data_IF_868957738345
#
_entry.id   IF_868957738345
#
_cell.length_a   1.000
_cell.length_b   1.000
_cell.length_c   1.000
_cell.angle_alpha   90.00
_cell.angle_beta   90.00
_cell.angle_gamma   90.00
#
_symmetry.space_group_name_H-M   'P 1'
#
loop_
_entity.id
_entity.type
_entity.pdbx_description
1 polymer ?
#
# COMPACT_ATOMS: atom_id res chain seq x y z
N UNK A 1 61.15 -31.81 -24.03
CA UNK A 1 60.35 -31.35 -22.79
C UNK A 1 59.27 -31.01 -23.47
N UNK A 2 58.59 -31.70 -24.08
CA UNK A 2 56.71 -31.44 -23.98
C UNK A 2 56.15 -31.76 -23.35
N UNK A 3 55.19 -31.42 -22.19
CA UNK A 3 54.21 -31.69 -21.83
C UNK A 3 52.93 -31.34 -22.61
N UNK A 4 52.03 -31.71 -22.84
CA UNK A 4 50.66 -31.70 -23.51
C UNK A 4 50.17 -30.94 -23.04
N UNK A 5 49.46 -29.48 -23.31
CA UNK A 5 47.82 -29.02 -22.58
C UNK A 5 47.26 -29.36 -21.70
N UNK A 6 47.35 -28.96 -20.32
CA UNK A 6 46.42 -28.95 -18.94
C UNK A 6 44.94 -28.68 -19.87
N UNK A 7 43.87 -29.70 -19.85
CA UNK A 7 42.51 -29.66 -20.18
C UNK A 7 42.42 -28.33 -19.17
N UNK A 8 41.32 -27.14 -19.67
CA UNK A 8 41.07 -26.12 -18.97
C UNK A 8 40.09 -27.14 -18.64
N UNK A 9 39.73 -27.25 -17.06
CA UNK A 9 38.23 -27.73 -16.40
C UNK A 9 37.92 -26.60 -16.23
N UNK A 10 36.30 -26.39 -17.31
CA UNK A 10 35.18 -25.60 -17.31
C UNK A 10 34.76 -26.07 -15.48
N UNK A 11 34.41 -25.64 -14.63
CA UNK A 11 33.54 -25.54 -13.75
C UNK A 11 32.38 -26.65 -14.12
N UNK A 12 31.97 -27.25 -13.27
CA UNK A 12 30.91 -28.16 -13.92
C UNK A 12 29.74 -27.06 -14.02
N UNK A 13 28.88 -27.20 -15.34
CA UNK A 13 27.65 -25.82 -14.92
C UNK A 13 26.61 -26.23 -14.09
N UNK A 14 26.74 -27.64 -13.14
CA UNK A 14 25.99 -27.90 -12.38
C UNK A 14 26.29 -27.06 -10.73
N UNK A 15 27.18 -26.37 -10.86
CA UNK A 15 27.15 -25.89 -9.34
C UNK A 15 26.03 -24.54 -9.03
N UNK A 16 25.80 -24.38 -10.22
CA UNK A 16 24.79 -23.34 -10.31
C UNK A 16 22.86 -23.46 -9.68
N UNK A 17 23.10 -25.46 -9.99
CA UNK A 17 22.25 -25.54 -9.56
C UNK A 17 21.94 -26.35 -8.09
N UNK A 18 22.75 -25.49 -7.24
CA UNK A 18 22.55 -25.81 -5.82
C UNK A 18 22.40 -24.74 -4.74
N UNK A 19 21.31 -23.46 -5.23
CA UNK A 19 20.82 -22.64 -4.95
C UNK A 19 19.66 -23.43 -4.21
N UNK A 20 19.71 -23.71 -2.53
CA UNK A 20 18.04 -24.01 -2.28
C UNK A 20 17.03 -22.81 -2.89
N UNK A 21 16.28 -23.68 -3.39
CA UNK A 21 15.13 -22.68 -4.16
C UNK A 21 13.74 -23.27 -2.93
N UNK A 22 13.63 -22.22 -2.02
CA UNK A 22 13.19 -22.38 -0.94
C UNK A 22 11.22 -23.17 -1.30
N UNK A 23 11.24 -24.09 -0.75
CA UNK A 23 9.80 -24.59 -1.03
C UNK A 23 8.67 -23.46 -1.19
N UNK A 24 8.25 -23.48 -2.38
CA UNK A 24 7.38 -22.43 -2.87
C UNK A 24 6.01 -22.57 -1.84
N UNK A 25 5.57 -21.34 -1.21
CA UNK A 25 4.62 -21.82 0.32
C UNK A 25 3.27 -22.16 -0.04
N UNK A 26 2.51 -22.89 0.81
CA UNK A 26 1.56 -23.13 0.42
C UNK A 26 0.31 -22.43 0.26
N UNK A 27 -0.48 -22.24 -0.74
CA UNK A 27 -1.90 -21.55 -1.17
C UNK A 27 -2.66 -21.18 0.30
N UNK A 28 -2.33 -22.13 0.90
CA UNK A 28 -3.42 -21.67 2.09
C UNK A 28 -2.36 -20.77 2.99
N UNK A 29 -1.21 -20.94 3.21
CA UNK A 29 -0.42 -20.34 4.16
C UNK A 29 -0.47 -18.85 3.23
N UNK A 30 -0.59 -18.53 2.05
CA UNK A 30 -0.46 -17.14 1.42
C UNK A 30 -2.34 -16.51 2.16
N UNK A 31 -2.72 -17.57 2.02
CA UNK A 31 -4.87 -17.37 2.07
C UNK A 31 -4.61 -16.28 3.65
N UNK A 32 -4.04 -17.07 4.38
CA UNK A 32 -4.10 -17.23 5.99
C UNK A 32 -3.40 -15.99 6.31
N UNK A 33 -2.23 -15.66 6.01
CA UNK A 33 -1.28 -14.28 5.89
C UNK A 33 -1.90 -13.02 5.58
N UNK A 34 -2.85 -13.25 4.48
CA UNK A 34 -3.24 -12.04 3.91
C UNK A 34 -4.63 -11.59 4.90
N UNK A 35 -5.37 -13.09 5.00
CA UNK A 35 -6.41 -12.85 5.76
C UNK A 35 -6.02 -12.38 7.26
N UNK A 36 -4.88 -12.87 7.84
CA UNK A 36 -4.99 -12.09 9.43
C UNK A 36 -4.10 -10.60 8.96
N UNK A 37 -3.44 -9.86 7.59
CA UNK A 37 -3.51 -8.94 7.85
C UNK A 37 -4.75 -8.09 7.38
N UNK A 38 -5.74 -8.35 6.67
CA UNK A 38 -6.92 -7.78 6.52
C UNK A 38 -7.68 -7.61 7.87
N UNK A 39 -7.76 -8.47 8.85
CA UNK A 39 -8.44 -8.55 9.96
C UNK A 39 -7.58 -7.51 10.83
N UNK A 40 -6.35 -7.09 10.63
CA UNK A 40 -5.18 -6.14 12.16
C UNK A 40 -4.97 -5.38 11.74
N UNK A 41 -5.31 -4.78 10.25
CA UNK A 41 -4.94 -3.54 9.73
C UNK A 41 -5.80 -2.43 9.89
N UNK A 42 -5.69 -1.42 10.16
CA UNK A 42 -6.46 -0.22 10.06
C UNK A 42 -5.40 1.39 9.55
N UNK A 43 -6.89 1.67 9.26
CA UNK A 43 -6.05 3.35 8.97
C UNK A 43 -4.98 3.37 8.31
N UNK A 44 -4.58 2.72 7.30
CA UNK A 44 -3.50 3.09 6.65
C UNK A 44 -2.04 2.04 6.44
N UNK A 45 -2.76 1.46 7.90
CA UNK A 45 -1.38 0.09 8.33
C UNK A 45 -0.46 -0.73 7.49
N UNK A 46 -1.92 -1.24 6.39
CA UNK A 46 -1.61 -2.80 5.38
C UNK A 46 -0.52 -2.51 5.16
N UNK A 47 -0.07 -1.45 3.85
CA UNK A 47 1.08 -1.30 3.80
C UNK A 47 2.26 -1.96 4.51
N UNK A 48 2.26 -1.34 5.65
CA UNK A 48 3.53 -1.48 6.75
C UNK A 48 3.45 -3.13 7.26
N UNK A 49 2.10 -3.56 7.09
CA UNK A 49 2.42 -5.25 7.36
C UNK A 49 1.99 -6.02 6.47
N UNK A 50 1.85 -5.45 4.90
CA UNK A 50 2.69 -6.65 3.78
C UNK A 50 3.50 -6.21 3.61
N UNK A 51 5.09 -5.01 3.92
CA UNK A 51 6.05 -5.05 3.73
C UNK A 51 6.64 -6.27 5.21
N UNK A 52 6.57 -5.94 5.93
CA UNK A 52 7.05 -7.01 7.14
C UNK A 52 6.15 -8.04 6.89
N UNK A 53 5.40 -8.51 6.47
CA UNK A 53 4.86 -9.71 6.29
C UNK A 53 6.12 -10.50 5.10
N UNK A 54 6.37 -9.52 3.42
CA UNK A 54 6.46 -9.98 2.49
C UNK A 54 8.01 -10.39 2.85
N UNK A 55 8.98 -9.29 3.64
CA UNK A 55 10.20 -9.31 3.42
C UNK A 55 11.08 -9.37 4.60
N UNK A 56 10.15 -9.33 6.19
CA UNK A 56 10.96 -9.60 7.11
C UNK A 56 10.05 -11.35 8.27
N UNK A 57 9.09 -11.34 8.12
CA UNK A 57 8.09 -12.49 8.67
C UNK A 57 8.16 -13.75 8.01
N UNK A 58 7.92 -13.55 7.17
CA UNK A 58 8.28 -14.73 5.93
C UNK A 58 9.64 -14.76 5.04
N UNK A 59 9.71 -13.97 4.74
CA UNK A 59 10.93 -13.77 3.32
C UNK A 59 10.81 -14.08 2.24
N UNK A 60 9.30 -14.02 1.57
CA UNK A 60 9.10 -14.26 0.18
C UNK A 60 9.82 -13.40 -0.71
N UNK A 61 9.74 -12.02 -0.68
CA UNK A 61 10.36 -11.37 -1.54
C UNK A 61 11.89 -10.41 -1.00
N UNK A 62 12.64 -10.42 -1.65
CA UNK A 62 13.72 -9.52 -1.55
C UNK A 62 13.16 -7.88 -1.22
N UNK A 63 13.86 -6.99 -0.80
CA UNK A 63 13.85 -5.38 -1.24
C UNK A 63 13.66 -5.03 -2.24
N UNK A 64 14.59 -5.67 -3.66
CA UNK A 64 14.50 -5.19 -4.78
C UNK A 64 13.10 -5.64 -5.53
N UNK A 65 12.79 -6.96 -5.22
CA UNK A 65 11.21 -7.42 -6.09
C UNK A 65 10.12 -6.86 -5.57
N UNK A 66 10.07 -6.65 -3.67
CA UNK A 66 8.94 -5.57 -3.21
C UNK A 66 9.06 -4.38 -3.72
N UNK A 67 9.95 -3.38 -4.14
CA UNK A 67 10.22 -2.30 -4.92
C UNK A 67 9.84 -2.31 -6.20
N UNK A 68 10.18 -3.33 -6.90
CA UNK A 68 9.55 -3.55 -8.24
C UNK A 68 8.29 -3.90 -8.38
N UNK A 69 7.74 -4.49 -6.93
CA UNK A 69 5.85 -4.97 -7.36
C UNK A 69 5.20 -3.33 -6.83
N UNK A 70 5.79 -2.69 -6.19
CA UNK A 70 4.65 -1.44 -5.23
C UNK A 70 5.20 -0.94 -6.54
N UNK A 71 6.06 -0.16 -7.50
CA UNK A 71 6.20 0.40 -8.57
C UNK A 71 5.12 0.30 -9.51
N UNK A 72 4.72 -1.06 -9.74
CA UNK A 72 3.67 -1.62 -10.42
C UNK A 72 2.55 -1.44 -10.43
N UNK A 73 2.22 -1.65 -9.21
CA UNK A 73 1.10 -1.64 -8.20
C UNK A 73 0.54 -0.09 -7.92
N UNK A 74 1.45 0.96 -8.10
CA UNK A 74 1.14 2.49 -8.24
C UNK A 74 0.89 2.85 -9.49
N UNK A 75 1.64 2.01 -10.56
CA UNK A 75 0.84 2.36 -12.21
C UNK A 75 -0.75 1.70 -12.14
N UNK A 76 -1.03 1.12 -11.47
CA UNK A 76 -2.28 0.20 -11.34
C UNK A 76 -3.47 1.08 -10.64
N UNK A 77 -4.75 1.39 -11.19
CA UNK A 77 -6.01 2.32 -10.60
C UNK A 77 -6.58 1.09 -9.54
N UNK A 78 -6.42 1.93 -8.45
CA UNK A 78 -7.22 0.86 -7.15
C UNK A 78 -6.75 1.14 -5.91
N UNK A 79 -6.92 0.18 -4.74
CA UNK A 79 -6.51 0.56 -3.73
C UNK A 79 -4.75 -0.39 -3.74
N UNK A 80 -3.72 0.50 -3.15
CA UNK A 80 -2.69 0.15 -3.52
C UNK A 80 -2.24 -1.43 -3.04
N UNK A 81 -2.89 -1.06 -1.39
CA UNK A 81 -2.51 -2.91 -1.23
C UNK A 81 -3.25 -4.08 -1.59
N UNK A 82 -4.29 -4.30 -2.12
CA UNK A 82 -4.72 -4.84 -3.08
C UNK A 82 -4.11 -5.40 -4.37
N UNK A 83 -3.15 -4.36 -4.94
CA UNK A 83 -2.73 -4.21 -6.37
C UNK A 83 -1.42 -5.16 -5.50
N UNK A 84 -0.68 -5.11 -4.62
CA UNK A 84 0.66 -5.15 -3.99
C UNK A 84 0.55 -6.52 -3.45
N UNK A 85 -1.09 -6.98 -2.86
CA UNK A 85 -1.18 -8.51 -2.38
C UNK A 85 -1.41 -9.27 -3.61
N UNK A 86 -2.15 -8.95 -4.57
CA UNK A 86 -2.21 -9.30 -6.38
C UNK A 86 -0.87 -9.63 -6.29
N UNK A 87 0.04 -8.77 -7.01
CA UNK A 87 1.18 -9.00 -7.66
C UNK A 87 2.05 -9.49 -6.91
N UNK A 88 2.06 -9.39 -5.37
CA UNK A 88 2.94 -10.43 -4.34
C UNK A 88 2.65 -11.99 -4.55
N UNK A 89 1.35 -12.07 -4.45
CA UNK A 89 0.69 -13.08 -4.48
C UNK A 89 1.06 -14.10 -5.88
N UNK A 90 0.83 -13.25 -7.07
CA UNK A 90 1.25 -13.36 -8.38
C UNK A 90 2.58 -14.05 -8.29
N UNK A 91 3.83 -13.63 -8.20
CA UNK A 91 5.30 -13.42 -7.67
C UNK A 91 5.54 -14.70 -7.28
N UNK A 92 4.72 -15.11 -5.66
CA UNK A 92 4.88 -16.48 -5.10
C UNK A 92 4.51 -17.40 -5.53
N UNK A 93 3.20 -17.68 -6.06
CA UNK A 93 2.91 -18.91 -6.40
C UNK A 93 1.69 -18.70 -7.50
N UNK A 94 2.32 -17.76 -8.54
CA UNK A 94 1.40 -17.46 -9.74
C UNK A 94 0.04 -16.96 -9.75
N UNK A 95 -0.76 -17.17 -10.35
CA UNK A 95 -2.21 -17.00 -10.51
C UNK A 95 -2.98 -17.42 -9.23
N UNK A 96 -2.40 -18.19 -9.29
CA UNK A 96 -3.78 -19.33 -7.50
C UNK A 96 -2.88 -18.50 -6.51
N UNK A 97 -1.63 -18.17 -6.52
CA UNK A 97 -1.15 -17.04 -5.47
C UNK A 97 -1.87 -15.73 -5.18
N UNK A 98 -2.06 -15.22 -6.48
CA UNK A 98 -2.39 -14.16 -6.86
C UNK A 98 -4.39 -13.88 -6.32
N UNK A 99 -5.14 -14.68 -5.91
CA UNK A 99 -6.16 -14.79 -5.89
C UNK A 99 -6.35 -15.17 -4.60
N UNK A 100 -5.64 -15.98 -3.83
CA UNK A 100 -5.38 -16.30 -2.53
C UNK A 100 -5.55 -15.08 -1.46
N UNK A 101 -4.12 -14.04 -2.09
CA UNK A 101 -3.94 -12.95 -1.42
C UNK A 101 -4.74 -12.41 -1.51
N UNK A 102 -5.18 -12.02 -2.29
CA UNK A 102 -6.46 -10.92 -2.66
C UNK A 102 -7.74 -11.24 -1.71
N UNK A 103 -8.24 -12.27 -2.05
CA UNK A 103 -9.25 -13.12 -1.37
C UNK A 103 -9.19 -13.00 -0.06
N UNK A 104 -8.05 -13.52 0.49
CA UNK A 104 -7.78 -13.51 2.21
C UNK A 104 -7.83 -12.00 2.16
N UNK A 105 -7.01 -10.86 1.89
CA UNK A 105 -6.63 -9.30 1.91
C UNK A 105 -8.08 -8.99 1.99
N UNK A 106 -9.47 -9.24 1.69
CA UNK A 106 -10.83 -8.28 1.67
C UNK A 106 -11.28 -8.95 2.18
N UNK A 107 -11.51 -10.83 2.57
CA UNK A 107 -12.59 -11.32 3.49
C UNK A 107 -12.72 -10.63 4.37
N UNK A 108 -12.20 -10.43 5.24
CA UNK A 108 -12.24 -9.86 6.71
C UNK A 108 -13.53 -8.81 6.76
N UNK A 109 -13.29 -8.05 5.92
CA UNK A 109 -13.81 -6.84 5.82
C UNK A 109 -15.37 -6.96 5.21
N UNK A 110 -15.10 -7.81 3.93
CA UNK A 110 -16.42 -8.21 3.22
C UNK A 110 -17.18 -9.21 4.53
N UNK A 111 -16.59 -9.92 5.49
CA UNK A 111 -17.76 -10.79 6.03
C UNK A 111 -18.24 -9.59 7.04
N UNK A 112 -17.67 -8.88 7.54
CA UNK A 112 -18.04 -8.03 8.43
C UNK A 112 -19.19 -6.80 7.96
N UNK A 113 -19.17 -6.26 6.57
CA UNK A 113 -20.08 -5.94 6.29
C UNK A 113 -21.33 -6.67 6.30
N UNK A 114 -20.96 -7.50 5.68
CA UNK A 114 -22.28 -8.91 5.32
C UNK A 114 -23.16 -9.17 6.88
N UNK A 115 -21.98 -9.56 7.90
CA UNK A 115 -23.00 -9.96 8.90
C UNK A 115 -23.51 -8.33 9.54
N UNK A 116 -22.89 -7.38 9.55
CA UNK A 116 -23.60 -5.89 9.97
C UNK A 116 -25.23 -5.82 8.70
N UNK A 117 -25.18 -6.05 7.86
CA UNK A 117 -25.96 -6.19 6.98
C UNK A 117 -27.26 -7.01 7.38
N UNK A 118 -26.84 -8.00 7.86
CA UNK A 118 -27.49 -9.24 7.74
C UNK A 118 -28.40 -8.86 9.31
N UNK A 119 -27.34 -8.32 10.41
CA UNK A 119 -28.03 -7.89 11.39
C UNK A 119 -28.61 -6.90 11.75
N UNK A 120 -28.57 -5.83 11.07
CA UNK A 120 -29.49 -4.63 10.66
C UNK A 120 -30.76 -4.91 9.80
N UNK A 121 -30.63 -6.21 8.84
CA UNK A 121 -32.18 -6.52 8.29
C UNK A 121 -32.79 -6.95 9.34
N UNK A 122 -32.82 -7.44 10.34
CA UNK A 122 -33.50 -8.58 11.88
C UNK A 122 -33.57 -8.12 12.96
N UNK A 123 -32.78 -6.38 12.87
CA UNK A 123 -33.42 -5.64 13.85
C UNK A 123 -33.70 -4.65 13.35
N UNK A 124 -34.08 -3.81 12.05
CA UNK A 124 -34.38 -2.78 11.41
C UNK A 124 -35.50 -1.92 12.20
N UNK A 125 -36.72 -2.71 12.91
CA UNK A 125 -37.59 -2.56 13.86
C UNK A 125 -37.47 -1.63 15.13
N UNK A 126 -35.87 -1.91 15.39
CA UNK A 126 -35.92 -1.60 16.76
C UNK A 126 -35.11 -0.23 16.83
N UNK A 127 -35.63 0.94 17.55
CA UNK A 127 -35.09 2.50 17.17
C UNK A 127 -33.19 2.35 17.92
N UNK A 128 -32.96 1.45 18.77
CA UNK A 128 -31.64 0.95 19.50
C UNK A 128 -30.86 1.04 17.61
N UNK A 129 -31.15 -0.05 16.48
CA UNK A 129 -30.74 -0.49 15.43
C UNK A 129 -29.73 0.84 14.81
N UNK A 130 -30.94 2.16 14.67
CA UNK A 130 -30.48 3.03 14.30
C UNK A 130 -29.23 4.14 14.89
N UNK A 131 -29.76 4.27 16.39
CA UNK A 131 -28.47 4.83 17.34
C UNK A 131 -27.24 4.38 17.19
N UNK A 132 -27.09 3.08 17.51
CA UNK A 132 -25.84 2.12 17.14
C UNK A 132 -24.94 2.82 15.55
N UNK A 133 -25.92 2.35 14.87
CA UNK A 133 -25.65 2.91 13.02
C UNK A 133 -24.75 4.49 13.05
N UNK A 134 -25.54 5.40 13.88
CA UNK A 134 -25.10 6.57 14.03
C UNK A 134 -24.05 7.05 14.50
N UNK A 135 -24.00 5.96 15.74
CA UNK A 135 -22.51 5.96 16.44
C UNK A 135 -21.21 5.55 15.61
N UNK A 136 -21.68 3.78 15.06
CA UNK A 136 -20.19 3.64 13.97
C UNK A 136 -20.30 4.56 12.97
N UNK A 137 -21.07 5.16 12.42
CA UNK A 137 -21.02 6.31 11.41
C UNK A 137 -20.35 7.93 11.88
N UNK A 138 -20.68 8.09 13.10
CA UNK A 138 -19.66 8.96 13.65
C UNK A 138 -18.33 8.63 14.28
N UNK A 139 -18.23 7.41 14.65
CA UNK A 139 -16.62 7.19 14.96
C UNK A 139 -15.96 7.09 13.70
N UNK A 140 -16.41 6.47 12.32
CA UNK A 140 -16.03 6.32 10.77
C UNK A 140 -15.47 7.21 10.55
N UNK A 141 -16.59 8.64 11.03
CA UNK A 141 -16.70 10.23 10.50
C UNK A 141 -15.22 10.65 10.98
N UNK A 142 -15.05 10.74 12.57
CA UNK A 142 -14.00 10.47 13.36
C UNK A 142 -12.47 10.01 13.37
N UNK A 143 -12.36 8.69 12.09
CA UNK A 143 -11.30 8.65 12.05
C UNK A 143 -10.72 8.57 10.87
N UNK A 144 -11.80 9.03 9.68
CA UNK A 144 -11.20 9.86 8.49
C UNK A 144 -10.69 11.23 8.85
N UNK A 145 -11.26 11.48 9.68
CA UNK A 145 -10.90 13.37 10.15
C UNK A 145 -9.50 12.85 10.88
N UNK A 146 -9.16 12.16 11.56
CA UNK A 146 -7.97 11.78 12.27
C UNK A 146 -6.92 11.27 11.52
N UNK A 147 -7.02 10.62 10.24
CA UNK A 147 -6.22 10.24 9.04
C UNK A 147 -5.65 11.52 8.33
N UNK A 148 -6.86 12.00 8.20
CA UNK A 148 -7.04 13.30 7.36
C UNK A 148 -5.80 14.72 7.75
N UNK A 149 -6.45 14.44 9.14
CA UNK A 149 -5.63 16.02 9.56
C UNK A 149 -4.49 15.76 10.11
N UNK A 150 -3.91 14.32 10.85
CA UNK A 150 -2.47 13.74 10.59
C UNK A 150 -1.61 14.13 9.77
N UNK A 151 -2.21 13.53 8.25
CA UNK A 151 -1.78 13.64 7.22
C UNK A 151 -1.63 15.11 6.77
N UNK A 152 -2.23 16.33 6.57
CA UNK A 152 -2.51 17.27 6.75
C UNK A 152 -1.80 17.95 7.45
N UNK A 153 -1.83 17.99 8.63
CA UNK A 153 -0.97 19.40 9.65
C UNK A 153 0.41 19.68 9.27
N UNK A 154 1.57 18.57 8.45
CA UNK A 154 2.46 18.67 8.09
C UNK A 154 2.64 19.46 6.93
N UNK A 155 1.54 19.85 6.38
CA UNK A 155 1.50 20.70 5.26
C UNK A 155 1.04 22.22 5.60
N UNK A 156 0.12 21.81 6.79
CA UNK A 156 -0.25 23.12 7.10
C UNK A 156 0.89 24.50 7.61
N UNK A 157 1.76 23.65 7.88
CA UNK A 157 3.14 24.56 8.24
C UNK A 157 4.13 25.49 7.21
N UNK A 158 3.63 25.26 5.82
CA UNK A 158 4.03 26.03 4.65
C UNK A 158 3.35 27.17 4.32
N UNK A 159 3.58 27.97 4.72
CA UNK A 159 3.09 29.62 4.32
C UNK A 159 2.25 29.99 3.27
N UNK A 160 2.88 29.11 2.28
CA UNK A 160 2.79 29.13 0.48
C UNK A 160 1.59 28.06 0.35
N UNK A 161 1.41 26.72 1.15
CA UNK A 161 0.63 25.92 1.21
C UNK A 161 -1.23 26.51 1.46
N UNK A 162 -0.66 26.86 2.70
CA UNK A 162 -2.22 27.55 3.52
C UNK A 162 -3.14 27.74 2.37
N UNK A 163 -3.03 29.30 1.48
CA UNK A 163 -3.70 29.28 0.41
C UNK A 163 -4.75 28.96 -0.34
N UNK A 164 -3.79 27.23 -0.74
CA UNK A 164 -4.02 26.51 -1.80
C UNK A 164 -5.15 25.24 -1.09
N UNK A 165 -4.81 25.29 0.39
CA UNK A 165 -5.55 23.97 1.10
C UNK A 165 -7.00 25.07 1.24
N UNK A 166 -6.85 26.47 1.58
CA UNK A 166 -8.40 27.06 1.67
C UNK A 166 -8.74 26.85 0.17
N UNK A 167 -8.23 27.35 -0.75
CA UNK A 167 -8.85 27.55 -2.04
C UNK A 167 -9.27 26.32 -2.30
N UNK A 168 -9.24 25.13 -2.61
CA UNK A 168 -9.59 23.99 -2.77
C UNK A 168 -10.81 23.11 -1.35
N UNK A 169 -10.52 23.84 -0.25
CA UNK A 169 -11.55 23.66 0.57
C UNK A 169 -13.11 24.52 0.04
N UNK A 170 -12.41 25.58 0.05
CA UNK A 170 -13.98 26.41 -0.16
C UNK A 170 -14.80 26.04 -1.24
N UNK A 171 -13.73 25.80 -2.95
CA UNK A 171 -13.98 25.06 -3.91
C UNK A 171 -15.19 24.17 -3.98
N UNK A 172 -14.50 22.92 -3.10
CA UNK A 172 -14.98 21.50 -3.09
C UNK A 172 -16.50 21.79 -2.26
N UNK A 173 -16.62 22.57 -1.22
CA UNK A 173 -17.45 22.76 -0.15
C UNK A 173 -19.15 23.47 -0.69
N UNK A 174 -18.34 24.80 -1.22
CA UNK A 174 -19.45 25.81 -1.45
C UNK A 174 -19.80 25.61 -3.14
N UNK A 175 -19.01 25.32 -3.71
CA UNK A 175 -19.28 25.14 -5.53
C UNK A 175 -20.04 23.75 -5.59
N UNK A 176 -19.49 23.01 -5.06
CA UNK A 176 -19.96 21.64 -4.83
C UNK A 176 -19.33 20.71 -6.15
N UNK A 177 -18.02 21.45 -6.74
CA UNK A 177 -17.61 21.57 -8.07
C UNK A 177 -16.96 19.75 -7.64
N UNK A 178 -16.98 19.19 -8.95
CA UNK A 178 -16.77 17.06 -9.22
C UNK A 178 -15.21 17.20 -8.58
N UNK A 179 -14.48 16.55 -8.03
CA UNK A 179 -13.46 16.50 -7.47
C UNK A 179 -12.48 16.99 -8.75
N UNK A 180 -12.71 15.90 -9.71
CA UNK A 180 -12.07 16.26 -11.28
C UNK A 180 -12.01 17.53 -11.37
N UNK A 181 -12.77 17.99 -11.27
CA UNK A 181 -12.32 19.93 -12.00
C UNK A 181 -11.53 20.84 -10.99
N UNK A 182 -12.14 20.64 -9.83
CA UNK A 182 -10.84 20.68 -8.63
C UNK A 182 -9.85 20.63 -8.86
N UNK A 183 -9.18 19.03 -8.89
CA UNK A 183 -7.97 18.90 -9.46
C UNK A 183 -7.47 19.61 -10.93
N UNK A 184 -8.09 19.65 -11.65
CA UNK A 184 -7.87 20.04 -13.09
C UNK A 184 -7.55 21.70 -12.87
N UNK A 185 -7.76 22.64 -11.86
CA UNK A 185 -7.73 23.84 -11.67
C UNK A 185 -6.54 23.66 -10.79
N UNK A 186 -6.48 23.00 -9.59
CA UNK A 186 -5.48 23.12 -8.24
C UNK A 186 -4.56 23.27 -8.32
N UNK A 187 -4.40 21.76 -9.33
CA UNK A 187 -2.75 20.93 -9.99
C UNK A 187 -1.96 21.78 -10.24
N UNK A 188 -2.41 22.72 -11.54
CA UNK A 188 -1.30 23.78 -12.38
C UNK A 188 -1.03 25.07 -11.36
N UNK A 189 -2.11 25.51 -10.70
CA UNK A 189 -1.93 26.78 -10.02
C UNK A 189 -1.01 26.11 -8.90
N UNK A 190 -0.93 25.13 -7.61
CA UNK A 190 0.13 24.31 -6.70
C UNK A 190 1.69 24.09 -7.05
N UNK A 191 1.39 23.33 -8.72
CA UNK A 191 2.70 22.93 -9.36
C UNK A 191 3.12 24.92 -10.14
N UNK A 192 2.85 26.16 -10.25
CA UNK A 192 3.30 27.04 -10.91
C UNK A 192 3.66 27.71 -9.15
N UNK A 193 3.12 27.66 -7.86
CA UNK A 193 3.34 28.49 -6.84
C UNK A 193 4.41 27.79 -5.71
N UNK A 194 4.72 26.55 -6.20
CA UNK A 194 5.39 25.30 -5.12
C UNK A 194 6.48 24.71 -6.39
N UNK A 195 6.60 25.30 -7.43
CA UNK A 195 8.06 25.19 -8.41
C UNK A 195 8.92 24.42 -7.66
N UNK A 196 10.06 23.57 -7.67
CA UNK A 196 10.77 22.93 -6.80
C UNK A 196 11.64 24.00 -7.09
N UNK A 197 12.02 24.62 -6.14
CA UNK A 197 13.67 25.43 -6.11
C UNK A 197 14.92 24.21 -6.07
N UNK A 198 15.31 24.12 -7.08
CA UNK A 198 16.69 23.12 -7.27
C UNK A 198 17.32 23.63 -5.98
N UNK A 199 16.98 22.27 -4.84
CA UNK A 199 18.21 22.56 -4.05
C UNK A 199 19.63 21.88 -4.39
N UNK A 200 20.69 22.39 -5.00
CA UNK A 200 21.96 22.22 -5.01
C UNK A 200 22.26 21.23 -4.56
N UNK A 201 22.70 19.99 -4.41
CA UNK A 201 23.09 19.27 -3.58
C UNK A 201 24.47 19.36 -2.76
N UNK A 202 24.15 20.17 -1.49
CA UNK A 202 25.51 19.92 -0.85
C UNK A 202 26.71 19.30 -1.47
N UNK A 203 27.21 19.32 -2.26
CA UNK A 203 28.16 18.69 -2.23
C UNK A 203 29.57 19.08 -2.03
N UNK A 204 30.03 18.59 -0.72
CA UNK A 204 31.47 19.47 0.05
C UNK A 204 30.92 19.57 1.13
N UNK A 205 31.89 19.31 2.81
CA UNK A 205 33.13 19.04 2.64
C UNK A 205 32.96 17.84 4.23
N UNK A 206 33.38 17.07 3.96
CA UNK A 206 34.27 16.17 4.78
C UNK A 206 35.58 17.33 5.69
N UNK A 207 34.89 17.97 6.80
CA UNK A 207 36.11 18.24 7.97
C UNK A 207 36.68 17.22 8.50
N UNK A 208 37.27 16.72 8.38
CA UNK A 208 38.73 15.82 9.06
C UNK A 208 39.45 17.09 9.83
N UNK A 209 39.10 17.19 11.18
CA UNK A 209 40.01 17.54 12.31
C UNK A 209 39.49 16.49 13.21
#
# INVERSE_FOLDING_TARGET
>A
MNQPPTPLMHPPSDAALLVPQKPAPNIRSIFFEFLLIGLVSFGGGIMAYERRLLLEKRKWLTNDEFMAILAMGQTMPGLNSVNLAMLSGDRIRGLAGAFAAVIGLISPGVCFVLAAAVAYSQGADYPLANVLLAGVSAGATGLIASVTLRIGLPHFKRVKSVPVILATFVCMSFFKLSLVTVLLIMVPIGLWLHRPVSREPEMGLEKKE
#
